data_IF_634798007161
#
_entry.id   IF_634798007161
#
_cell.length_a   1.000
_cell.length_b   1.000
_cell.length_c   1.000
_cell.angle_alpha   90.00
_cell.angle_beta   90.00
_cell.angle_gamma   90.00
#
_symmetry.space_group_name_H-M   'P 1'
#
loop_
_entity.id
_entity.type
_entity.pdbx_description
1 polymer ?
#
# COMPACT_ATOMS: atom_id res chain seq x y z
N UNK A 1 -11.31 17.24 -15.88
CA UNK A 1 -9.86 17.01 -16.76
C UNK A 1 -9.34 15.46 -16.08
N UNK A 2 -9.54 15.52 -15.30
CA UNK A 2 -8.49 14.25 -14.69
C UNK A 2 -8.97 13.05 -15.55
N UNK A 3 -10.19 12.52 -15.31
CA UNK A 3 -11.56 11.45 -15.89
C UNK A 3 -11.00 11.56 -17.31
N UNK A 4 -11.12 12.78 -17.71
CA UNK A 4 -11.10 12.54 -19.58
C UNK A 4 -9.81 12.24 -19.60
N UNK A 5 -8.61 12.70 -19.18
CA UNK A 5 -7.16 13.25 -19.92
C UNK A 5 -6.82 10.60 -19.39
N UNK A 6 -7.78 10.23 -18.34
CA UNK A 6 -7.31 8.99 -17.99
C UNK A 6 -7.83 7.82 -18.38
N UNK A 7 -9.00 8.43 -19.74
CA UNK A 7 -10.05 7.08 -20.13
C UNK A 7 -10.52 8.07 -21.42
N UNK A 8 -10.00 8.98 -22.05
CA UNK A 8 -10.03 9.11 -23.25
C UNK A 8 -9.09 9.80 -24.63
N UNK A 9 -7.78 9.39 -23.83
CA UNK A 9 -6.93 9.81 -24.57
C UNK A 9 -5.53 8.33 -25.00
N UNK A 10 -4.77 8.62 -25.63
CA UNK A 10 -3.70 7.30 -25.72
C UNK A 10 -2.74 7.49 -24.71
N UNK A 11 -2.19 7.21 -24.03
CA UNK A 11 -1.23 7.20 -22.59
C UNK A 11 0.50 7.63 -23.58
N UNK A 12 0.22 7.20 -25.13
CA UNK A 12 1.87 7.19 -25.64
C UNK A 12 3.14 6.71 -24.68
N UNK A 13 4.13 6.85 -24.99
CA UNK A 13 5.64 6.47 -24.49
C UNK A 13 6.40 7.43 -23.59
N UNK A 14 5.95 8.24 -23.37
CA UNK A 14 6.78 9.33 -22.65
C UNK A 14 5.46 10.05 -21.38
N UNK A 15 5.23 9.80 -20.16
CA UNK A 15 4.29 10.25 -19.52
C UNK A 15 4.25 10.74 -18.09
N UNK A 16 3.72 11.44 -17.80
CA UNK A 16 3.80 12.33 -16.46
C UNK A 16 2.70 12.21 -15.95
N UNK A 17 2.68 11.96 -14.51
CA UNK A 17 1.23 11.99 -13.58
C UNK A 17 1.17 13.08 -12.69
N UNK A 18 0.48 13.89 -12.27
CA UNK A 18 0.32 14.61 -11.23
C UNK A 18 -0.81 14.81 -10.09
N UNK A 19 -0.35 14.57 -8.78
CA UNK A 19 -1.04 15.10 -7.63
C UNK A 19 -1.71 16.04 -7.70
N UNK A 20 -3.04 16.55 -7.23
CA UNK A 20 -2.99 17.93 -7.10
C UNK A 20 -4.65 18.42 -6.52
N UNK A 21 -4.55 19.09 -5.46
CA UNK A 21 -6.03 19.50 -4.72
C UNK A 21 -6.44 21.09 -5.26
N UNK A 22 -5.99 21.66 -6.17
CA UNK A 22 -6.45 22.65 -6.41
C UNK A 22 -6.23 23.16 -8.01
N UNK A 23 -6.71 24.10 -8.55
CA UNK A 23 -5.93 24.61 -10.27
C UNK A 23 -4.79 25.03 -9.94
N UNK A 24 -4.73 25.64 -9.25
CA UNK A 24 -3.08 26.65 -8.68
C UNK A 24 -1.74 25.80 -8.43
N UNK A 25 -2.31 24.87 -7.66
CA UNK A 25 -1.43 23.64 -7.48
C UNK A 25 -1.01 22.94 -8.69
N UNK A 26 -2.08 22.63 -9.56
CA UNK A 26 -1.74 21.69 -11.23
C UNK A 26 -1.13 22.48 -11.95
N UNK A 27 -1.26 23.81 -11.87
CA UNK A 27 -0.89 25.12 -12.89
C UNK A 27 0.73 24.99 -12.66
N UNK A 28 1.11 25.30 -11.00
CA UNK A 28 2.31 25.50 -11.29
C UNK A 28 3.22 24.27 -11.07
N UNK A 29 2.77 23.13 -10.53
CA UNK A 29 2.85 21.74 -11.17
C UNK A 29 3.50 21.08 -12.47
N UNK A 30 2.82 21.73 -13.65
CA UNK A 30 2.71 21.81 -15.15
C UNK A 30 3.82 22.31 -15.66
N UNK A 31 4.07 23.54 -15.23
CA UNK A 31 4.82 25.02 -15.71
C UNK A 31 6.30 24.26 -14.87
N UNK A 32 6.51 23.78 -13.94
CA UNK A 32 7.62 23.03 -13.65
C UNK A 32 8.05 21.84 -14.80
N UNK A 33 7.30 21.21 -14.63
CA UNK A 33 7.30 20.10 -15.34
C UNK A 33 7.40 20.35 -17.37
N UNK A 34 7.14 21.30 -17.45
CA UNK A 34 7.20 22.01 -18.84
C UNK A 34 9.18 22.24 -18.62
N UNK A 35 9.44 23.14 -17.45
CA UNK A 35 10.92 23.19 -17.52
C UNK A 35 12.01 21.81 -17.25
N UNK A 36 11.06 20.96 -17.41
CA UNK A 36 11.86 19.47 -17.69
C UNK A 36 11.86 19.40 -15.78
N UNK A 37 11.52 19.54 -15.04
CA UNK A 37 11.15 19.68 -13.57
C UNK A 37 10.27 17.95 -13.14
N UNK A 38 10.75 17.44 -12.09
CA UNK A 38 9.44 16.62 -11.92
C UNK A 38 9.27 17.28 -10.21
N UNK A 39 8.10 18.16 -10.24
CA UNK A 39 7.20 18.48 -8.91
C UNK A 39 7.21 17.34 -7.94
N UNK A 40 6.92 17.78 -6.40
CA UNK A 40 6.78 16.98 -5.45
C UNK A 40 5.04 16.68 -5.79
N UNK A 41 4.66 15.41 -5.85
CA UNK A 41 3.24 14.96 -6.23
C UNK A 41 3.52 14.36 -7.53
N UNK A 42 4.54 14.54 -8.34
CA UNK A 42 4.58 13.97 -9.99
C UNK A 42 5.73 13.08 -9.92
N UNK A 43 5.41 12.15 -10.96
CA UNK A 43 5.85 11.27 -11.45
C UNK A 43 5.86 11.16 -13.03
N UNK A 44 7.32 10.97 -13.71
CA UNK A 44 7.56 10.93 -14.89
C UNK A 44 8.20 9.51 -15.29
N UNK A 45 8.00 9.41 -16.43
CA UNK A 45 8.56 8.12 -17.43
C UNK A 45 8.17 8.19 -18.29
N UNK A 46 9.17 6.86 -18.91
CA UNK A 46 8.85 6.48 -20.15
C UNK A 46 8.63 5.32 -20.44
N UNK A 47 7.74 4.63 -20.89
CA UNK A 47 6.71 3.42 -20.92
C UNK A 47 7.36 2.23 -21.42
N UNK A 48 7.64 1.14 -21.22
CA UNK A 48 8.12 -0.16 -21.98
C UNK A 48 7.01 -0.05 -22.98
N UNK A 49 7.58 -0.55 -23.76
CA UNK A 49 6.60 -1.48 -25.48
C UNK A 49 6.14 -2.63 -24.61
N UNK A 50 6.54 -3.21 -24.07
CA UNK A 50 5.94 -4.44 -23.06
C UNK A 50 5.92 -4.47 -21.63
N UNK A 51 4.62 -4.90 -21.12
CA UNK A 51 4.91 -4.94 -19.54
C UNK A 51 5.27 -6.17 -19.45
N UNK A 52 6.37 -5.52 -18.10
CA UNK A 52 6.49 -6.91 -17.71
C UNK A 52 5.62 -7.86 -16.68
N UNK A 53 6.27 -9.13 -16.47
CA UNK A 53 5.34 -9.00 -14.70
C UNK A 53 5.28 -8.29 -13.71
N UNK A 54 3.90 -8.69 -13.06
CA UNK A 54 3.92 -7.64 -12.15
C UNK A 54 3.64 -8.22 -10.50
N UNK A 55 4.81 -7.84 -9.59
CA UNK A 55 4.75 -8.75 -8.31
C UNK A 55 4.33 -8.04 -7.12
N UNK A 56 3.56 -8.37 -6.09
CA UNK A 56 3.67 -7.78 -4.81
C UNK A 56 4.30 -8.40 -4.14
N UNK A 57 5.18 -7.25 -2.97
CA UNK A 57 6.35 -7.89 -2.46
C UNK A 57 6.22 -7.34 -1.04
N UNK A 58 5.95 -8.66 -0.20
CA UNK A 58 5.45 -7.98 1.54
C UNK A 58 6.49 -8.38 2.23
N UNK A 59 6.94 -7.37 3.17
CA UNK A 59 8.26 -7.21 3.92
C UNK A 59 7.75 -7.89 5.26
N UNK A 60 9.13 -8.26 5.91
CA UNK A 60 8.87 -8.61 7.57
C UNK A 60 8.63 -7.57 8.52
N UNK A 61 8.98 -8.25 9.31
CA UNK A 61 9.28 -7.10 10.43
C UNK A 61 9.97 -5.93 10.65
N UNK A 62 9.33 -4.71 11.12
CA UNK A 62 10.69 -3.65 10.92
C UNK A 62 9.76 -2.37 10.32
N UNK A 63 8.34 -2.78 9.58
CA UNK A 63 7.98 -1.68 8.75
C UNK A 63 6.93 -0.83 10.14
N UNK A 64 6.56 -1.49 10.89
CA UNK A 64 5.37 -0.99 11.64
C UNK A 64 5.30 0.03 12.21
N UNK A 65 4.30 0.63 12.41
CA UNK A 65 3.94 2.34 13.16
C UNK A 65 2.93 2.74 13.50
N UNK A 66 2.89 3.25 14.87
CA UNK A 66 1.86 3.59 15.13
C UNK A 66 1.04 4.50 14.49
N UNK A 67 -0.52 4.04 14.38
CA UNK A 67 -1.34 4.77 12.94
C UNK A 67 -1.20 4.21 11.61
N UNK A 68 -0.53 2.93 11.51
CA UNK A 68 -0.37 2.67 10.48
C UNK A 68 -1.97 2.53 9.92
N UNK A 69 -2.07 2.35 8.44
CA UNK A 69 -3.63 2.43 7.70
C UNK A 69 -4.28 2.59 8.42
N UNK A 70 -4.68 4.10 9.01
CA UNK A 70 -5.19 5.18 9.71
C UNK A 70 -6.43 5.88 9.15
N UNK A 71 -5.31 6.86 8.03
CA UNK A 71 -6.15 7.39 6.84
C UNK A 71 -6.75 6.85 5.67
N UNK A 72 -5.80 5.59 5.66
CA UNK A 72 -6.66 5.00 4.87
C UNK A 72 -7.82 3.87 4.59
N UNK A 73 -8.04 3.81 6.38
CA UNK A 73 -9.65 3.27 6.16
C UNK A 73 -10.52 4.28 6.35
N UNK A 74 -10.36 5.52 6.71
CA UNK A 74 -11.17 6.82 6.65
C UNK A 74 -11.07 7.25 5.13
N UNK A 75 -10.02 6.77 4.49
CA UNK A 75 -10.65 7.36 2.83
C UNK A 75 -10.81 6.43 2.19
N UNK A 76 -10.38 5.26 2.07
CA UNK A 76 -10.56 3.88 0.98
C UNK A 76 -11.45 2.82 1.66
N UNK A 77 -13.24 2.84 0.98
CA UNK A 77 -13.70 1.79 1.50
C UNK A 77 -13.02 0.28 1.29
N UNK A 78 -12.67 0.06 -0.04
CA UNK A 78 -11.71 -1.76 -0.31
C UNK A 78 -10.96 -1.82 1.03
N UNK A 79 -9.88 -1.03 1.38
CA UNK A 79 -8.65 -0.96 2.09
C UNK A 79 -9.29 -1.30 3.57
N UNK A 80 -10.78 -0.63 4.24
CA UNK A 80 -11.14 -0.60 5.68
C UNK A 80 -11.47 -1.87 5.66
N UNK A 81 -12.54 -2.59 4.80
CA UNK A 81 -13.38 -4.06 4.27
C UNK A 81 -12.47 -5.28 4.49
N UNK A 82 -11.48 -4.61 4.20
CA UNK A 82 -9.92 -6.25 4.25
C UNK A 82 -9.51 -5.90 5.71
N UNK A 83 -9.00 -4.22 5.99
CA UNK A 83 -9.02 -4.11 6.65
C UNK A 83 -9.67 -4.80 8.72
N UNK A 84 -10.50 -4.37 8.01
CA UNK A 84 -11.77 -4.89 9.46
C UNK A 84 -12.23 -6.12 9.80
N UNK A 85 -12.22 -7.18 8.22
CA UNK A 85 -12.14 -8.47 8.41
C UNK A 85 -10.65 -9.37 9.05
N UNK A 86 -10.08 -8.78 8.81
CA UNK A 86 -8.79 -9.13 9.36
C UNK A 86 -8.21 -8.96 10.77
N UNK A 87 -8.92 -7.54 11.27
CA UNK A 87 -9.13 -7.26 12.83
C UNK A 87 -9.78 -8.22 13.63
N UNK A 88 -11.30 -8.24 13.19
CA UNK A 88 -12.33 -9.52 13.58
C UNK A 88 -11.86 -10.50 13.82
N UNK A 89 -10.62 -11.29 13.04
CA UNK A 89 -10.24 -12.54 12.94
C UNK A 89 -9.16 -12.57 14.43
N UNK A 90 -8.39 -11.82 13.95
CA UNK A 90 -6.99 -11.18 15.01
C UNK A 90 -7.52 -11.57 16.57
N UNK A 91 -8.76 -10.44 16.75
CA UNK A 91 -9.08 -10.15 17.84
C UNK A 91 -9.66 -10.88 18.53
N UNK A 92 -10.10 -12.51 17.98
CA UNK A 92 -10.28 -13.51 18.43
C UNK A 92 -9.08 -14.49 19.28
N UNK A 93 -7.93 -13.76 18.89
CA UNK A 93 -6.44 -14.58 19.19
C UNK A 93 -5.68 -13.70 20.32
N UNK A 94 -5.89 -12.29 20.56
CA UNK A 94 -4.86 -11.34 20.94
C UNK A 94 -5.52 -10.90 22.28
N UNK A 95 -4.70 -10.84 22.87
CA UNK A 95 -4.99 -10.26 24.53
C UNK A 95 -5.50 -8.59 24.64
N UNK A 96 -5.12 -7.96 23.50
CA UNK A 96 -5.58 -7.03 23.40
C UNK A 96 -6.77 -6.60 22.01
N UNK A 97 -7.33 -5.92 21.53
CA UNK A 97 -7.83 -5.04 20.57
C UNK A 97 -7.06 -4.84 19.78
N UNK A 98 -6.62 -5.47 18.27
CA UNK A 98 -5.70 -5.03 17.11
C UNK A 98 -5.44 -3.98 17.17
N UNK A 99 -6.72 -2.94 16.86
CA UNK A 99 -6.74 -1.77 16.37
C UNK A 99 -6.58 -0.46 17.08
N UNK A 100 -6.72 -0.95 18.40
CA UNK A 100 -6.11 0.16 19.97
C UNK A 100 -4.78 -0.12 20.12
N UNK A 101 -4.17 -0.96 19.52
CA UNK A 101 -2.53 -1.31 19.44
C UNK A 101 -1.69 -0.70 18.66
N UNK A 102 -2.64 -0.69 17.37
CA UNK A 102 -2.18 -0.23 16.05
C UNK A 102 -2.41 1.55 16.45
N UNK A 103 -3.22 1.59 16.76
CA UNK A 103 -3.85 3.15 16.55
C UNK A 103 -3.40 4.01 17.85
N UNK A 104 -2.85 3.51 19.11
CA UNK A 104 -2.32 4.04 20.11
C UNK A 104 -1.69 5.47 19.85
N UNK A 105 -1.48 6.15 20.85
CA UNK A 105 -0.57 7.63 21.04
C UNK A 105 0.74 6.98 20.91
N UNK A 106 1.38 7.56 19.77
CA UNK A 106 2.83 7.32 20.00
C UNK A 106 3.37 7.63 21.30
N UNK A 107 4.32 6.88 22.05
CA UNK A 107 5.10 6.93 22.95
C UNK A 107 4.24 6.31 24.77
N UNK A 108 2.73 6.14 23.92
CA UNK A 108 1.92 5.33 24.84
C UNK A 108 2.27 3.65 25.78
N UNK A 109 1.92 3.20 26.46
CA UNK A 109 1.97 1.46 26.28
C UNK A 109 1.42 0.98 25.55
N UNK A 110 0.44 1.13 25.10
CA UNK A 110 -0.22 0.44 24.04
C UNK A 110 0.49 0.29 22.49
N UNK A 111 1.44 1.65 22.34
CA UNK A 111 1.97 1.79 21.25
C UNK A 111 3.52 1.06 21.39
N UNK A 112 3.73 0.70 22.79
CA UNK A 112 4.87 -0.01 22.35
C UNK A 112 4.61 -1.57 22.14
N UNK A 113 3.42 -1.69 22.42
CA UNK A 113 3.00 -3.80 21.87
C UNK A 113 3.21 -3.56 20.83
N UNK A 114 2.91 -2.73 19.91
CA UNK A 114 3.48 -2.64 18.53
C UNK A 114 4.48 -3.46 18.23
N UNK A 115 5.59 -3.13 18.89
CA UNK A 115 7.08 -3.71 18.54
C UNK A 115 6.76 -5.02 19.43
N UNK A 116 6.44 -5.91 19.62
CA UNK A 116 6.10 -7.29 20.27
C UNK A 116 5.61 -8.09 19.15
N UNK A 117 6.53 -9.31 19.08
CA UNK A 117 5.81 -10.00 17.94
C UNK A 117 4.59 -10.10 17.63
N UNK A 118 4.02 -10.21 18.77
CA UNK A 118 2.76 -11.01 18.90
C UNK A 118 1.43 -10.15 18.39
N UNK A 119 2.51 -8.67 18.41
CA UNK A 119 0.79 -7.65 17.66
C UNK A 119 1.68 -7.17 16.61
N UNK A 120 2.85 -6.99 16.17
CA UNK A 120 3.59 -6.65 15.20
C UNK A 120 2.76 -7.33 13.86
N UNK A 121 3.44 -9.27 13.74
CA UNK A 121 3.05 -9.52 12.90
C UNK A 121 1.56 -9.66 12.77
N UNK A 122 0.48 -9.48 13.11
CA UNK A 122 -1.05 -9.05 12.77
C UNK A 122 -1.27 -8.20 12.49
N UNK A 123 -0.68 -6.76 12.82
CA UNK A 123 -0.61 -5.75 12.38
C UNK A 123 0.02 -5.57 11.15
N UNK A 124 1.23 -6.31 10.56
CA UNK A 124 1.59 -5.97 9.69
C UNK A 124 0.91 -6.64 8.19
N UNK A 125 0.35 -8.01 8.68
CA UNK A 125 -0.41 -9.00 7.63
C UNK A 125 -1.77 -8.20 7.73
N UNK A 126 -2.26 -7.67 8.65
CA UNK A 126 -3.48 -7.05 8.16
C UNK A 126 -3.74 -5.90 7.04
N UNK A 127 -2.51 -4.72 7.52
CA UNK A 127 -2.17 -3.50 6.65
C UNK A 127 -1.83 -4.19 5.03
N UNK A 128 -1.10 -5.12 4.92
CA UNK A 128 -0.27 -5.67 3.40
C UNK A 128 -1.89 -6.27 3.08
N UNK A 129 -2.60 -7.29 3.63
CA UNK A 129 -3.84 -7.57 2.92
C UNK A 129 -5.04 -6.52 2.37
N UNK A 130 -5.14 -5.69 3.25
CA UNK A 130 -5.62 -4.08 2.92
C UNK A 130 -5.13 -3.44 2.22
N UNK A 131 -4.26 -3.80 1.55
CA UNK A 131 -3.35 -2.63 0.63
C UNK A 131 -3.22 -3.74 -0.40
N UNK A 132 -3.40 -4.80 -0.99
CA UNK A 132 -3.68 -5.75 -1.55
C UNK A 132 -5.22 -5.07 -2.25
N UNK A 133 -5.87 -5.36 -1.30
CA UNK A 133 -7.50 -5.10 -1.89
C UNK A 133 -8.00 -4.11 -2.49
N UNK A 134 -6.85 -2.61 -2.05
CA UNK A 134 -6.94 -1.56 -2.52
C UNK A 134 -6.24 -1.02 -4.07
N UNK A 135 -4.84 -1.99 -3.77
CA UNK A 135 -4.52 -1.95 -5.46
C UNK A 135 -5.36 -2.74 -6.63
N UNK A 136 -5.56 -3.79 -5.89
CA UNK A 136 -6.95 -4.41 -6.54
C UNK A 136 -8.06 -4.10 -6.88
N UNK A 137 -9.06 -3.40 -6.32
CA UNK A 137 -9.71 -2.45 -6.46
C UNK A 137 -9.31 -1.14 -7.68
N UNK A 138 -8.58 -1.22 -7.79
CA UNK A 138 -7.82 -0.05 -9.11
C UNK A 138 -7.69 -1.03 -10.48
N UNK A 139 -7.30 -2.12 -10.33
CA UNK A 139 -7.74 -3.00 -12.01
C UNK A 139 -6.22 -3.33 -11.54
N UNK A 140 -5.25 -3.17 -10.10
CA UNK A 140 -3.87 -3.73 -10.44
C UNK A 140 -4.00 -5.08 -9.71
N UNK A 141 -3.65 -6.16 -10.38
CA UNK A 141 -3.62 -7.36 -10.36
C UNK A 141 -2.23 -7.93 -10.18
N UNK A 142 -1.41 -8.48 -9.53
CA UNK A 142 -0.57 -9.03 -9.67
C UNK A 142 0.16 -10.19 -9.79
N UNK A 143 0.75 -10.69 -10.90
CA UNK A 143 1.13 -11.89 -11.44
C UNK A 143 1.66 -12.93 -10.57
N UNK A 144 2.89 -12.23 -9.91
CA UNK A 144 3.41 -13.00 -8.50
C UNK A 144 3.22 -12.34 -7.16
N UNK A 145 3.49 -13.15 -6.67
CA UNK A 145 3.36 -12.47 -4.52
C UNK A 145 4.56 -13.05 -4.14
N UNK A 146 5.40 -12.41 -3.31
CA UNK A 146 6.88 -12.57 -2.95
C UNK A 146 6.58 -12.42 -1.72
N UNK A 147 6.64 -12.87 -0.49
CA UNK A 147 6.82 -12.88 0.94
C UNK A 147 8.62 -12.89 1.60
N UNK A 148 8.47 -12.06 2.40
CA UNK A 148 9.37 -12.74 3.73
C UNK A 148 9.01 -12.81 4.76
N UNK A 149 9.40 -14.03 5.59
CA UNK A 149 8.69 -14.25 6.74
C UNK A 149 7.63 -13.99 6.64
N UNK A 150 7.10 -13.53 7.93
CA UNK A 150 5.80 -13.20 7.97
C UNK A 150 5.07 -12.72 6.57
N UNK A 151 5.46 -11.82 6.23
CA UNK A 151 5.31 -12.05 4.10
C UNK A 151 4.92 -12.70 3.52
N UNK A 152 5.03 -13.95 3.91
CA UNK A 152 4.88 -14.71 3.31
C UNK A 152 3.70 -15.45 3.65
N UNK A 153 2.55 -14.98 4.80
CA UNK A 153 1.58 -15.91 5.17
C UNK A 153 0.67 -14.46 4.63
N UNK A 154 1.29 -13.58 4.51
CA UNK A 154 0.59 -12.35 3.70
C UNK A 154 0.75 -12.61 2.46
N UNK A 155 1.54 -13.36 1.70
CA UNK A 155 1.63 -13.68 0.53
C UNK A 155 0.60 -14.71 -0.11
N UNK A 156 0.73 -15.96 0.59
CA UNK A 156 -0.12 -16.79 0.64
C UNK A 156 -1.58 -16.81 0.90
N UNK A 157 -2.19 -15.51 1.01
CA UNK A 157 -3.52 -15.50 1.10
C UNK A 157 -3.57 -14.43 -0.38
N UNK A 158 -3.05 -14.33 -0.70
CA UNK A 158 -3.16 -13.22 -2.03
C UNK A 158 -3.26 -14.06 -3.72
N UNK A 159 -2.58 -15.71 -3.66
CA UNK A 159 -2.46 -16.62 -4.92
C UNK A 159 -0.52 -17.41 -4.63
N UNK A 160 -0.67 -17.34 -5.89
CA UNK A 160 1.26 -18.60 -6.01
C UNK A 160 2.41 -17.75 -4.90
N UNK A 161 2.64 -18.22 -4.54
CA UNK A 161 3.59 -17.83 -3.48
C UNK A 161 5.10 -18.46 -4.76
N UNK A 162 6.10 -17.59 -4.73
CA UNK A 162 7.29 -17.80 -5.07
C UNK A 162 8.10 -17.30 -3.47
N UNK A 163 8.34 -18.16 -3.06
CA UNK A 163 9.68 -18.45 -1.78
C UNK A 163 10.54 -18.17 -2.09
N UNK A 164 11.34 -16.93 -1.79
CA UNK A 164 12.95 -16.59 -2.20
C UNK A 164 12.82 -17.03 -0.98
N UNK A 165 13.58 -17.88 -1.09
CA UNK A 165 14.51 -18.66 0.26
C UNK A 165 15.71 -18.19 0.01
N UNK A 166 15.96 -17.41 1.43
CA UNK A 166 17.61 -17.15 1.98
C UNK A 166 18.35 -18.38 1.84
N UNK A 167 19.40 -18.57 0.89
CA UNK A 167 19.88 -19.66 0.50
C UNK A 167 21.20 -18.90 1.65
N UNK A 168 21.52 -20.26 2.52
CA UNK A 168 22.63 -20.42 3.52
C UNK A 168 23.56 -19.10 3.99
#
# INVERSE_FOLDING_TARGET
>A
MAFSLATTRSAMGHRLAVTATSRESLRAALDAAAQGQTPAGAARGVASASRGKLAFLFTGQGAQTPGMGRGLCAAWPAFREAFDRCVALFDRELDRPLREVMWAEPGSAEALLLDQTGFTQPALFTVEVALTALWRSWGVEPELVVGHSVGELGGGAHGAVAVVGGGA
#
